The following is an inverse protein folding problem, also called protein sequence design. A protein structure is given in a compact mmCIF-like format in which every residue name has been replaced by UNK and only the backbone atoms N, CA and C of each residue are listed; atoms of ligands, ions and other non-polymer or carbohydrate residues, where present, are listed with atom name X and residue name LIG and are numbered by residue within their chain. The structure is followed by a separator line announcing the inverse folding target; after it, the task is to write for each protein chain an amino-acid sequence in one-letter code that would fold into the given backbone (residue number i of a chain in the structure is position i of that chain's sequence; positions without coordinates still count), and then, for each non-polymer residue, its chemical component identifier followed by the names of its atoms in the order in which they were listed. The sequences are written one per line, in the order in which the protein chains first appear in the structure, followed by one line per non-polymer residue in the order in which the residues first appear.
data_IF_706358313430
#
_entry.id   IF_706358313430
#
_cell.length_a   1.000
_cell.length_b   1.000
_cell.length_c   1.000
_cell.angle_alpha   90.00
_cell.angle_beta   90.00
_cell.angle_gamma   90.00
#
_symmetry.space_group_name_H-M   'P 1'
#
loop_
_entity.id
_entity.type
_entity.pdbx_description
1 polymer ?
#
# COMPACT_ATOMS: atom_id res chain seq x y z
N UNK A 1 -20.83 -18.24 -5.68
CA UNK A 1 -20.35 -17.44 -5.93
C UNK A 1 -18.69 -16.94 -6.11
N UNK A 2 -17.96 -17.28 -6.96
CA UNK A 2 -16.49 -16.92 -6.91
C UNK A 2 -16.12 -16.04 -6.86
N UNK A 3 -15.06 -15.18 -5.81
CA UNK A 3 -14.79 -14.30 -5.40
C UNK A 3 -14.01 -13.63 -6.78
N UNK A 4 -13.75 -12.33 -6.75
CA UNK A 4 -13.48 -11.70 -8.01
C UNK A 4 -11.47 -11.33 -7.37
N UNK A 5 -11.00 -11.96 -8.34
CA UNK A 5 -9.21 -12.10 -8.14
C UNK A 5 -9.33 -10.79 -7.44
N UNK A 6 -9.03 -9.88 -8.05
CA UNK A 6 -8.33 -8.28 -7.29
C UNK A 6 -9.68 -7.19 -7.41
N UNK A 7 -9.30 -6.07 -6.81
CA UNK A 7 -10.21 -4.88 -7.02
C UNK A 7 -8.68 -3.47 -6.85
N UNK A 8 -9.21 -2.99 -7.24
CA UNK A 8 -8.59 -1.70 -7.37
C UNK A 8 -8.70 -0.47 -6.50
N UNK A 9 -8.05 -0.24 -5.44
CA UNK A 9 -8.60 0.80 -4.25
C UNK A 9 -7.64 2.43 -5.06
N UNK A 10 -8.26 3.06 -5.06
CA UNK A 10 -7.45 4.17 -5.46
C UNK A 10 -8.59 5.40 -3.95
N UNK A 11 -7.45 5.82 -3.00
CA UNK A 11 -7.90 6.71 -1.99
C UNK A 11 -8.27 8.27 -2.18
N UNK A 12 -9.13 8.92 -2.34
CA UNK A 12 -9.52 10.14 -2.75
C UNK A 12 -9.90 11.06 -1.10
N UNK A 13 -9.18 11.91 -1.02
CA UNK A 13 -8.71 13.13 0.54
C UNK A 13 -9.11 14.46 -0.37
N UNK A 14 -8.37 14.39 -1.50
CA UNK A 14 -8.39 15.97 -2.30
C UNK A 14 -8.73 16.19 -3.62
N UNK A 15 -9.08 16.91 -4.15
CA UNK A 15 -8.73 17.20 -5.46
C UNK A 15 -7.47 16.83 -5.95
N UNK A 16 -7.73 16.39 -7.34
CA UNK A 16 -6.22 16.01 -8.34
C UNK A 16 -6.24 17.11 -8.91
N UNK A 17 -5.02 17.21 -9.52
CA UNK A 17 -4.72 17.99 -10.72
C UNK A 17 -4.91 17.19 -11.85
N UNK A 18 -4.78 17.96 -12.96
CA UNK A 18 -4.55 17.40 -14.20
C UNK A 18 -3.72 15.79 -14.56
N UNK A 19 -2.26 16.47 -13.79
CA UNK A 19 -1.30 15.74 -14.24
C UNK A 19 -1.48 14.79 -13.35
N UNK A 20 -2.06 14.09 -11.70
CA UNK A 20 -2.73 13.30 -11.22
C UNK A 20 -3.61 12.52 -11.91
N UNK A 21 -4.47 13.29 -12.23
CA UNK A 21 -5.52 12.43 -12.85
C UNK A 21 -5.10 11.83 -14.46
N UNK A 22 -4.10 12.54 -15.20
CA UNK A 22 -4.10 11.68 -16.49
C UNK A 22 -2.81 10.11 -15.83
N UNK A 23 -2.00 10.06 -14.61
CA UNK A 23 -1.23 9.48 -14.22
C UNK A 23 -2.33 8.37 -13.66
N UNK A 24 -3.51 8.47 -12.88
CA UNK A 24 -4.33 7.69 -12.62
C UNK A 24 -5.12 7.13 -13.52
N UNK A 25 -5.68 8.08 -14.85
CA UNK A 25 -5.93 7.50 -15.75
C UNK A 25 -5.29 6.17 -17.06
N UNK A 26 -3.87 6.39 -16.91
CA UNK A 26 -2.87 5.32 -17.49
C UNK A 26 -2.69 4.12 -16.77
N UNK A 27 -2.56 4.14 -15.35
CA UNK A 27 -2.92 3.00 -13.91
C UNK A 27 -3.88 2.34 -14.76
N UNK A 28 -5.29 2.75 -14.26
CA UNK A 28 -6.58 1.96 -14.74
C UNK A 28 -7.04 1.40 -16.35
N UNK A 29 -5.79 2.45 -17.30
CA UNK A 29 -6.08 1.39 -18.11
C UNK A 29 -5.25 0.28 -18.63
N UNK A 30 -4.34 0.24 -17.75
CA UNK A 30 -3.62 -0.78 -17.89
C UNK A 30 -3.92 -1.89 -17.18
N UNK A 31 -4.44 -1.49 -15.81
CA UNK A 31 -5.18 -2.29 -14.99
C UNK A 31 -6.27 -2.74 -15.47
N UNK A 32 -7.15 -2.63 -16.32
CA UNK A 32 -8.80 -2.39 -16.93
C UNK A 32 -9.27 -3.62 -16.80
N UNK A 33 -8.24 -5.25 -16.68
CA UNK A 33 -9.23 -6.46 -16.09
C UNK A 33 -9.56 -6.58 -14.89
N UNK A 34 -9.20 -5.47 -13.62
CA UNK A 34 -9.90 -5.16 -12.62
C UNK A 34 -10.75 -4.21 -11.79
N UNK A 35 -11.82 -4.47 -11.73
CA UNK A 35 -12.77 -3.13 -11.30
C UNK A 35 -11.91 -2.46 -10.41
N UNK A 36 -12.32 -1.24 -10.45
CA UNK A 36 -11.70 -0.37 -9.77
C UNK A 36 -12.65 0.46 -8.58
N UNK A 37 -12.60 0.89 -6.95
CA UNK A 37 -13.14 1.96 -6.70
C UNK A 37 -12.47 2.97 -5.86
N UNK A 38 -13.20 4.49 -5.95
CA UNK A 38 -12.51 5.26 -5.38
C UNK A 38 -13.25 5.41 -3.85
N UNK A 39 -12.27 4.93 -3.11
CA UNK A 39 -12.69 5.76 -1.30
C UNK A 39 -12.00 6.41 -0.86
N UNK A 40 -13.46 7.16 0.34
CA UNK A 40 -13.03 8.52 0.97
C UNK A 40 -13.96 8.46 1.79
N UNK A 41 -14.25 9.58 2.43
CA UNK A 41 -14.87 10.31 3.97
C UNK A 41 -16.90 10.45 3.10
N UNK A 42 -17.46 10.02 3.83
CA UNK A 42 -19.18 10.18 3.88
C UNK A 42 -19.46 11.75 3.00
N UNK A 43 -18.95 12.95 3.73
CA UNK A 43 -18.76 13.98 3.56
C UNK A 43 -17.87 14.40 1.88
N UNK A 44 -17.05 13.53 1.43
CA UNK A 44 -16.31 13.88 -0.28
C UNK A 44 -17.13 13.19 -0.60
N UNK A 45 -18.67 12.51 -0.69
CA UNK A 45 -19.50 11.78 -2.14
C UNK A 45 -19.33 13.00 -2.82
N UNK A 46 -19.55 14.06 -3.50
CA UNK A 46 -19.77 15.06 -4.22
C UNK A 46 -17.96 14.93 -5.03
N UNK A 47 -16.97 15.02 -3.91
CA UNK A 47 -15.28 14.69 -4.60
C UNK A 47 -15.37 13.91 -5.43
N UNK A 48 -15.65 12.89 -4.73
CA UNK A 48 -15.45 11.35 -5.04
C UNK A 48 -16.06 10.94 -6.28
N UNK A 49 -17.34 11.46 -6.63
CA UNK A 49 -18.10 11.74 -7.94
C UNK A 49 -17.16 12.20 -9.06
N UNK A 50 -17.22 13.81 -8.54
CA UNK A 50 -16.51 14.45 -9.53
C UNK A 50 -15.09 13.81 -10.73
N UNK A 51 -14.16 12.78 -9.28
CA UNK A 51 -13.04 12.72 -9.43
C UNK A 51 -13.37 11.23 -10.55
N UNK A 52 -14.31 10.48 -10.18
CA UNK A 52 -15.29 9.27 -10.61
C UNK A 52 -15.31 9.92 -12.52
N UNK A 53 -15.67 11.12 -12.36
CA UNK A 53 -15.84 11.69 -14.09
C UNK A 53 -14.96 12.11 -14.79
N UNK A 54 -13.84 12.38 -14.28
CA UNK A 54 -12.46 12.88 -14.70
C UNK A 54 -11.75 11.30 -14.91
N UNK A 55 -11.77 10.37 -13.71
CA UNK A 55 -11.36 9.09 -14.61
C UNK A 55 -12.13 8.10 -15.61
N UNK A 56 -13.19 8.23 -15.66
CA UNK A 56 -14.16 7.79 -16.89
C UNK A 56 -14.17 8.08 -18.14
N UNK A 57 -13.30 7.82 -19.07
CA UNK A 57 -13.62 7.79 -20.37
C UNK A 57 -13.79 6.55 -21.44
N UNK A 58 -13.87 6.54 -22.47
CA UNK A 58 -14.01 5.57 -23.32
C UNK A 58 -13.86 4.00 -23.35
N UNK A 59 -13.71 3.05 -22.99
CA UNK A 59 -13.10 1.93 -22.19
C UNK A 59 -12.37 1.79 -21.05
N UNK A 60 -12.64 2.60 -19.68
CA UNK A 60 -12.48 2.91 -18.46
C UNK A 60 -12.98 1.57 -17.74
N UNK A 61 -12.51 1.05 -17.22
CA UNK A 61 -12.76 0.38 -15.66
C UNK A 61 -14.23 -0.08 -15.42
N UNK A 62 -15.29 -0.66 -15.07
CA UNK A 62 -16.15 -0.42 -14.09
C UNK A 62 -15.48 0.01 -12.19
N UNK A 63 -15.96 1.38 -12.50
CA UNK A 63 -15.73 1.86 -11.60
C UNK A 63 -16.45 2.61 -10.55
N UNK A 64 -16.33 2.27 -9.12
CA UNK A 64 -17.75 2.13 -8.13
C UNK A 64 -16.89 3.46 -6.92
N UNK A 65 -17.73 3.36 -5.90
CA UNK A 65 -17.24 4.97 -4.85
C UNK A 65 -17.88 3.90 -3.61
N UNK A 66 -17.15 3.91 -2.65
CA UNK A 66 -17.01 3.23 -1.19
C UNK A 66 -16.83 4.79 -0.36
N UNK A 67 -17.38 4.96 0.65
CA UNK A 67 -17.11 5.70 1.74
C UNK A 67 -17.31 5.21 3.20
N UNK A 68 -16.17 5.67 4.11
CA UNK A 68 -16.25 5.42 5.30
C UNK A 68 -16.48 6.75 6.25
N UNK A 69 -16.17 6.76 7.53
CA UNK A 69 -16.48 7.75 8.61
C UNK A 69 -15.36 8.87 7.77
N UNK A 70 -15.74 10.66 8.32
CA UNK A 70 -14.58 11.44 7.61
C UNK A 70 -13.66 11.48 8.37
N UNK A 71 -13.37 11.24 9.64
CA UNK A 71 -12.26 11.10 10.36
C UNK A 71 -11.32 9.92 10.13
N UNK A 72 -11.31 9.12 9.45
CA UNK A 72 -10.57 8.57 8.89
C UNK A 72 -9.49 9.02 7.80
N UNK A 73 -10.70 10.20 6.86
CA UNK A 73 -9.46 11.10 5.70
C UNK A 73 -9.55 12.42 6.39
N UNK A 74 -9.86 12.91 7.39
CA UNK A 74 -9.02 14.33 8.67
C UNK A 74 -7.37 14.36 8.58
N UNK A 75 -7.16 13.03 8.55
CA UNK A 75 -5.64 12.88 8.66
C UNK A 75 -4.60 11.68 8.28
N UNK A 76 -3.21 11.61 8.15
CA UNK A 76 -2.35 10.65 7.93
C UNK A 76 -2.92 9.24 9.15
N UNK A 77 -2.61 9.74 10.31
CA UNK A 77 -3.25 8.65 11.26
C UNK A 77 -4.64 8.12 11.47
N UNK A 78 -5.32 9.26 10.62
CA UNK A 78 -6.87 8.24 10.77
C UNK A 78 -6.88 7.56 9.73
N UNK A 79 -6.34 8.12 8.38
CA UNK A 79 -5.98 6.88 7.26
C UNK A 79 -5.55 5.42 7.79
N UNK A 80 -3.98 5.46 8.30
CA UNK A 80 -3.65 4.44 8.85
C UNK A 80 -4.74 3.63 9.86
N UNK A 81 -5.83 4.21 10.34
CA UNK A 81 -6.34 3.76 11.49
C UNK A 81 -7.50 2.95 10.59
N UNK A 82 -7.91 3.55 9.24
CA UNK A 82 -8.94 2.67 8.30
C UNK A 82 -8.51 1.40 7.53
N UNK A 83 -7.03 1.39 7.17
CA UNK A 83 -6.25 0.49 6.85
C UNK A 83 -5.83 -0.59 7.48
N UNK A 84 -5.91 -0.18 8.92
CA UNK A 84 -5.56 -1.19 9.92
C UNK A 84 -7.29 -1.65 10.72
N UNK A 85 -7.59 -1.40 9.90
CA UNK A 85 -9.25 -1.69 10.73
C UNK A 85 -9.90 -2.99 9.78
N UNK A 86 -10.61 -4.03 10.80
CA UNK A 86 -11.46 -5.03 10.25
C UNK A 86 -12.35 -4.53 9.20
N UNK A 87 -13.45 -3.13 9.34
CA UNK A 87 -14.50 -2.59 8.79
C UNK A 87 -14.26 -2.44 7.05
N UNK A 88 -12.52 -2.06 7.02
CA UNK A 88 -12.18 -1.53 5.83
C UNK A 88 -11.74 -3.15 4.90
N UNK A 89 -11.68 -4.16 5.27
CA UNK A 89 -11.34 -5.57 4.49
C UNK A 89 -12.61 -6.33 3.83
N UNK A 90 -13.71 -6.35 5.72
CA UNK A 90 -15.16 -6.19 5.38
C UNK A 90 -15.70 -6.04 3.94
N UNK A 91 -15.45 -4.34 3.98
CA UNK A 91 -16.33 -3.98 2.12
C UNK A 91 -15.77 -4.73 1.31
N UNK A 92 -14.09 -4.97 1.30
CA UNK A 92 -13.82 -5.98 -0.08
C UNK A 92 -13.95 -7.23 -0.02
N UNK A 93 -14.64 -7.75 0.94
CA UNK A 93 -14.64 -9.60 0.91
C UNK A 93 -14.96 -10.19 0.15
N UNK A 94 -15.79 -9.58 -1.01
CA UNK A 94 -16.24 -10.11 -2.12
C UNK A 94 -15.22 -10.19 -3.05
N UNK A 95 -14.01 -9.46 -2.86
CA UNK A 95 -12.52 -9.83 -3.74
C UNK A 95 -11.82 -10.30 -2.92
N UNK A 96 -10.37 -11.37 -3.71
CA UNK A 96 -10.08 -12.14 -2.84
C UNK A 96 -8.37 -11.17 -2.50
N UNK A 97 -8.29 -10.10 -3.74
CA UNK A 97 -7.28 -8.62 -3.21
C UNK A 97 -7.61 -7.83 -3.45
N UNK A 98 -7.05 -6.76 -3.05
CA UNK A 98 -7.27 -5.13 -3.10
C UNK A 98 -5.76 -4.92 -3.53
N UNK A 99 -5.81 -3.88 -4.92
CA UNK A 99 -4.54 -3.25 -4.76
C UNK A 99 -4.73 -1.83 -4.39
N UNK A 100 -4.13 -1.39 -3.67
CA UNK A 100 -4.15 0.18 -3.16
C UNK A 100 -2.98 0.61 -4.05
N UNK A 101 -3.70 1.55 -5.19
CA UNK A 101 -2.79 2.44 -5.88
C UNK A 101 -3.11 4.10 -6.05
N UNK A 102 -1.91 4.49 -4.94
CA UNK A 102 -2.25 5.76 -4.40
C UNK A 102 -2.01 6.84 -5.88
N UNK A 103 -2.43 8.20 -5.84
CA UNK A 103 -2.23 9.08 -6.94
C UNK A 103 -0.91 9.33 -7.35
N UNK A 104 0.11 9.13 -7.02
CA UNK A 104 1.78 9.34 -7.00
C UNK A 104 2.02 7.97 -7.56
N UNK A 105 1.32 7.02 -7.12
CA UNK A 105 1.58 5.59 -7.93
C UNK A 105 1.71 5.67 -9.95
N UNK A 106 2.76 4.65 -9.84
CA UNK A 106 2.45 5.06 -11.50
C UNK A 106 2.80 2.76 -11.55
N UNK A 107 1.81 2.93 -13.00
CA UNK A 107 1.92 1.42 -12.73
C UNK A 107 2.80 1.31 -14.42
N UNK A 108 4.06 0.31 -14.86
CA UNK A 108 4.08 -0.08 -16.00
C UNK A 108 3.98 -1.04 -16.45
N UNK A 109 3.33 -2.46 -15.55
CA UNK A 109 2.66 -3.68 -16.30
C UNK A 109 1.75 -3.71 -15.56
N UNK A 110 0.82 -4.53 -16.41
CA UNK A 110 -0.34 -5.14 -16.19
C UNK A 110 -0.68 -6.16 -15.71
N UNK A 111 0.49 -7.43 -15.63
CA UNK A 111 0.73 -8.40 -15.80
C UNK A 111 0.57 -8.55 -13.37
N UNK A 112 -0.56 -8.91 -13.12
CA UNK A 112 -0.95 -9.47 -11.44
C UNK A 112 -0.27 -10.67 -11.38
N UNK A 113 -1.04 -11.24 -11.95
CA UNK A 113 -1.16 -12.73 -11.83
C UNK A 113 -0.62 -13.67 -11.14
N UNK A 114 1.15 -13.46 -11.37
CA UNK A 114 2.06 -13.71 -10.05
C UNK A 114 2.07 -13.21 -8.80
N UNK A 115 1.44 -12.22 -8.60
CA UNK A 115 1.04 -11.63 -6.89
C UNK A 115 0.14 -12.38 -6.53
N UNK A 116 -0.71 -12.64 -7.44
CA UNK A 116 -2.46 -13.17 -7.08
C UNK A 116 -2.21 -14.65 -7.02
N UNK A 117 -1.36 -15.44 -7.87
CA UNK A 117 -1.17 -16.58 -7.49
C UNK A 117 -0.22 -16.85 -6.44
N UNK A 118 0.61 -16.12 -6.21
CA UNK A 118 1.57 -16.73 -4.66
C UNK A 118 0.75 -16.40 -3.82
N UNK A 119 0.05 -16.24 -3.18
CA UNK A 119 -0.47 -16.31 -1.66
C UNK A 119 -0.36 -15.48 -0.44
N UNK A 120 0.66 -14.31 -1.24
CA UNK A 120 0.86 -13.66 -0.33
C UNK A 120 0.07 -12.83 0.22
N UNK A 121 0.31 -12.16 1.97
CA UNK A 121 -0.70 -11.30 2.52
C UNK A 121 -0.69 -9.77 2.29
N UNK A 122 0.63 -9.61 2.02
CA UNK A 122 0.60 -8.31 1.42
C UNK A 122 2.02 -8.03 0.78
N UNK A 123 2.24 -7.56 -0.36
CA UNK A 123 2.97 -7.04 -1.38
C UNK A 123 3.11 -5.51 -1.78
N UNK A 124 4.61 -5.12 -1.28
CA UNK A 124 4.75 -3.30 -1.56
C UNK A 124 5.80 -3.79 -2.21
N UNK A 125 6.73 -1.82 -2.35
CA UNK A 125 8.39 -1.63 -2.52
C UNK A 125 8.54 -2.18 -1.14
N UNK A 126 10.25 -2.73 -1.07
CA UNK A 126 11.02 -3.33 -0.12
C UNK A 126 11.64 -1.82 0.16
N UNK A 127 11.24 -1.78 1.62
CA UNK A 127 12.08 -0.81 2.34
C UNK A 127 13.86 -0.80 2.44
N UNK A 128 14.14 0.20 2.61
CA UNK A 128 15.79 0.52 3.06
C UNK A 128 15.65 0.66 4.19
N UNK A 129 16.95 0.27 4.99
CA UNK A 129 17.23 1.25 6.17
C UNK A 129 17.59 2.24 5.89
N UNK A 130 16.91 3.49 6.74
CA UNK A 130 17.32 4.85 6.46
C UNK A 130 16.05 5.27 5.45
N UNK A 131 14.90 4.24 5.41
CA UNK A 131 13.26 4.78 4.77
C UNK A 131 13.51 5.31 3.52
N UNK A 132 13.00 6.70 4.23
CA UNK A 132 13.14 8.01 2.73
C UNK A 132 14.65 8.84 2.59
N UNK A 133 15.74 8.24 3.40
CA UNK A 133 17.03 8.54 3.19
C UNK A 133 17.98 7.44 3.51
N UNK A 134 17.57 6.13 1.99
CA UNK A 134 18.26 5.28 2.80
C UNK A 134 19.92 5.55 2.88
N UNK A 135 20.33 4.69 3.54
CA UNK A 135 21.58 4.32 4.13
C UNK A 135 22.62 3.39 2.97
N UNK A 136 24.40 3.78 2.46
CA UNK A 136 25.16 3.04 2.10
C UNK A 136 25.70 2.23 2.72
N UNK A 137 26.23 0.94 2.56
CA UNK A 137 25.63 0.08 1.54
C UNK A 137 24.29 0.07 1.65
N UNK A 138 23.23 -0.19 0.43
CA UNK A 138 22.10 -0.30 0.74
C UNK A 138 21.43 -1.80 1.12
N UNK A 139 20.53 -1.86 1.91
CA UNK A 139 20.19 -2.91 3.55
C UNK A 139 18.48 -2.87 3.35
N UNK A 140 18.34 -3.85 2.62
CA UNK A 140 16.60 -4.00 2.47
C UNK A 140 15.85 -4.18 4.11
N UNK A 141 15.24 -3.88 4.57
CA UNK A 141 14.40 -4.27 5.65
C UNK A 141 13.63 -5.43 5.25
N UNK A 142 12.76 -6.06 6.41
CA UNK A 142 12.02 -6.98 6.17
C UNK A 142 10.06 -6.49 6.05
N UNK A 143 10.43 -4.89 5.79
CA UNK A 143 9.22 -4.05 5.71
C UNK A 143 9.03 -4.04 4.18
N UNK A 144 7.33 -3.76 3.71
CA UNK A 144 7.49 -3.39 2.72
C UNK A 144 6.00 -1.96 2.66
N UNK A 145 6.33 -1.28 1.58
CA UNK A 145 5.79 0.00 1.65
C UNK A 145 4.33 0.42 1.25
N UNK A 146 3.20 0.63 2.13
CA UNK A 146 1.71 0.89 1.42
C UNK A 146 1.28 1.41 0.17
N UNK A 147 2.01 2.48 -0.16
CA UNK A 147 1.15 3.26 -1.49
C UNK A 147 0.65 2.53 -2.69
N UNK A 148 1.65 1.77 -3.52
CA UNK A 148 1.29 0.99 -4.32
C UNK A 148 1.41 -0.65 -3.76
N UNK A 149 0.46 -1.05 -2.50
CA UNK A 149 0.41 -2.43 -2.40
C UNK A 149 -0.69 -3.40 -2.83
N UNK A 150 -0.34 -4.70 -3.18
CA UNK A 150 -1.36 -5.30 -3.38
C UNK A 150 -1.61 -6.34 -1.72
N UNK A 151 -2.63 -6.44 -1.60
CA UNK A 151 -3.26 -7.42 -0.22
C UNK A 151 -3.98 -8.02 -0.16
N UNK A 152 -4.13 -9.01 0.21
CA UNK A 152 -4.97 -10.36 0.35
C UNK A 152 -5.87 -9.78 1.30
N UNK A 153 -7.09 -9.85 0.97
CA UNK A 153 -8.08 -9.67 1.99
C UNK A 153 -8.89 -10.51 3.23
N UNK A 154 -8.59 -12.04 2.61
CA UNK A 154 -8.76 -12.71 3.69
C UNK A 154 -7.80 -13.41 4.47
N UNK A 155 -6.36 -13.50 4.08
CA UNK A 155 -5.17 -13.33 5.20
C UNK A 155 -5.37 -11.84 6.76
N UNK A 156 -5.51 -10.76 5.51
CA UNK A 156 -5.98 -9.47 6.41
C UNK A 156 -7.33 -9.83 7.82
N UNK A 157 -8.13 -10.42 7.42
CA UNK A 157 -9.03 -10.31 7.93
C UNK A 157 -8.82 -11.65 9.20
N UNK A 158 -7.89 -12.71 8.52
CA UNK A 158 -7.64 -13.80 9.47
C UNK A 158 -6.46 -13.55 10.75
N UNK A 159 -5.82 -12.51 10.01
CA UNK A 159 -4.54 -12.07 10.89
C UNK A 159 -5.55 -11.02 12.49
N UNK A 160 -6.24 -10.27 11.65
CA UNK A 160 -7.26 -9.62 12.74
C UNK A 160 -7.78 -10.33 13.54
N UNK A 161 -8.45 -12.06 13.34
CA UNK A 161 -9.12 -12.31 14.11
C UNK A 161 -8.20 -13.43 15.09
N UNK A 162 -6.93 -13.20 14.38
CA UNK A 162 -5.92 -13.96 15.10
C UNK A 162 -5.01 -13.45 16.16
N UNK A 163 -5.42 -12.01 16.35
CA UNK A 163 -4.82 -10.69 17.00
C UNK A 163 -5.61 -10.21 18.08
N UNK A 164 -5.18 -9.83 19.36
CA UNK A 164 -5.46 -9.16 20.22
C UNK A 164 -4.83 -7.72 20.32
N UNK A 165 -5.06 -6.51 20.09
CA UNK A 165 -4.19 -5.66 19.87
C UNK A 165 -4.32 -5.21 21.27
N UNK A 166 -3.06 -4.99 22.09
CA UNK A 166 -2.95 -4.36 23.34
C UNK A 166 -2.02 -3.22 23.17
N UNK A 167 -2.53 -1.87 23.73
CA UNK A 167 -2.19 -0.59 23.73
C UNK A 167 -0.66 -1.04 24.54
N UNK A 168 0.41 0.42 24.09
CA UNK A 168 1.35 0.10 25.20
C UNK A 168 1.99 0.91 26.15
N UNK A 169 0.94 0.23 27.04
CA UNK A 169 0.61 0.90 29.02
C UNK A 169 2.27 0.39 29.33
N UNK A 170 2.05 1.22 30.59
CA UNK A 170 3.85 0.81 31.22
C UNK A 170 3.98 -0.54 31.77
N UNK A 171 2.31 -1.10 32.18
CA UNK A 171 2.63 -2.83 32.41
C UNK A 171 2.36 -3.76 31.18
N UNK A 172 2.35 -3.27 29.99
CA UNK A 172 2.18 -4.12 28.91
C UNK A 172 3.94 -4.05 28.40
N UNK A 173 4.23 -2.59 28.74
CA UNK A 173 5.78 -2.13 28.11
C UNK A 173 6.85 -3.39 29.15
N UNK A 174 6.59 -3.36 30.47
CA UNK A 174 7.26 -4.50 31.25
C UNK A 174 7.20 -5.86 31.48
N UNK A 175 5.93 -6.04 30.76
CA UNK A 175 5.42 -7.30 30.38
C UNK A 175 5.95 -8.26 29.53
N UNK A 176 6.29 -6.98 27.95
CA UNK A 176 7.00 -7.76 26.56
C UNK A 176 8.21 -7.66 27.17
N UNK A 177 8.95 -6.96 27.89
CA UNK A 177 10.46 -6.54 28.09
C UNK A 177 10.98 -7.87 29.07
N UNK A 178 9.79 -8.03 30.25
CA UNK A 178 9.80 -9.74 31.03
C UNK A 178 9.82 -11.02 30.17
N UNK A 179 9.38 -10.61 28.75
CA UNK A 179 9.21 -11.57 28.00
C UNK A 179 7.74 -12.74 28.11
N UNK A 180 7.36 -12.08 29.01
CA UNK A 180 6.05 -12.53 29.20
C UNK A 180 5.07 -12.83 28.14
N UNK A 181 4.69 -11.71 26.81
CA UNK A 181 4.02 -11.82 26.13
C UNK A 181 4.21 -12.66 24.95
N UNK A 182 5.76 -12.66 24.75
CA UNK A 182 6.56 -13.67 23.95
C UNK A 182 6.03 -15.25 24.18
N UNK A 183 6.08 -15.65 25.44
CA UNK A 183 5.90 -17.00 25.89
C UNK A 183 4.33 -17.00 26.14
N UNK A 184 3.61 -16.13 25.73
CA UNK A 184 1.76 -16.22 25.97
C UNK A 184 2.09 -16.51 24.40
N UNK A 185 2.49 -15.55 23.74
CA UNK A 185 2.17 -15.75 22.41
C UNK A 185 2.60 -17.15 21.63
N UNK A 186 3.86 -17.32 22.12
CA UNK A 186 3.98 -19.07 21.90
C UNK A 186 3.27 -20.03 22.21
N UNK A 187 2.74 -19.91 23.51
CA UNK A 187 1.99 -21.24 23.67
C UNK A 187 0.29 -20.92 22.90
N UNK A 188 -0.10 -19.42 22.75
CA UNK A 188 -0.96 -18.98 21.53
C UNK A 188 -0.58 -19.42 20.46
N UNK A 189 0.49 -20.10 20.18
CA UNK A 189 0.99 -20.50 18.71
C UNK A 189 0.50 -22.28 18.57
N UNK A 190 0.57 -22.40 19.78
CA UNK A 190 0.35 -24.16 19.74
C UNK A 190 -0.90 -24.49 20.35
N UNK A 191 -1.39 -23.80 20.91
CA UNK A 191 -3.35 -23.97 21.26
C UNK A 191 -4.54 -23.31 20.30
N UNK A 192 -4.01 -22.49 19.68
CA UNK A 192 -5.03 -21.62 18.37
C UNK A 192 -5.38 -20.99 19.26
N UNK A 193 -4.77 -19.98 20.66
CA UNK A 193 -5.15 -18.54 20.72
C UNK A 193 -5.16 -17.48 20.34
N UNK A 194 -5.92 -16.33 20.27
CA UNK A 194 -5.67 -15.00 19.90
C UNK A 194 -3.72 -14.68 20.69
N UNK A 195 -3.65 -14.22 19.37
CA UNK A 195 -1.88 -13.35 19.97
C UNK A 195 -2.18 -12.17 20.44
N UNK A 196 -1.27 -11.98 21.08
CA UNK A 196 -1.14 -10.50 21.79
C UNK A 196 0.00 -9.62 20.95
N UNK A 197 -0.55 -8.95 19.92
CA UNK A 197 0.14 -7.48 19.53
C UNK A 197 0.00 -6.17 20.64
N UNK A 198 1.17 -5.83 20.85
CA UNK A 198 1.68 -4.75 21.58
C UNK A 198 1.60 -3.41 20.15
N UNK A 199 0.69 -2.60 20.34
CA UNK A 199 1.05 -1.43 19.42
C UNK A 199 1.88 -0.42 19.96
N UNK A 200 2.78 -0.24 18.77
CA UNK A 200 3.62 1.18 19.30
C UNK A 200 2.97 2.57 18.45
N UNK A 201 2.34 3.56 19.29
CA UNK A 201 1.52 4.31 18.37
C UNK A 201 2.16 5.05 17.61
N UNK A 202 1.38 5.69 16.67
CA UNK A 202 2.11 6.63 15.69
C UNK A 202 2.78 5.59 14.38
N UNK A 203 2.73 4.45 14.36
CA UNK A 203 3.28 3.41 12.37
C UNK A 203 2.28 3.80 11.66
N UNK A 204 2.62 3.94 10.70
CA UNK A 204 1.89 3.66 9.32
C UNK A 204 1.23 2.07 9.49
N UNK A 205 0.33 2.57 8.66
CA UNK A 205 -0.33 0.88 8.44
C UNK A 205 0.82 -0.18 7.65
N UNK A 206 1.88 0.16 6.85
CA UNK A 206 2.68 -0.37 6.31
C UNK A 206 3.35 -1.28 7.26
N UNK A 207 3.94 -0.57 8.18
CA UNK A 207 4.64 -0.89 9.33
C UNK A 207 3.84 -1.72 10.25
N UNK A 208 2.46 -1.48 10.08
CA UNK A 208 1.72 -2.39 11.24
C UNK A 208 1.88 -3.86 10.33
N UNK A 209 1.66 -3.77 9.14
CA UNK A 209 1.00 -4.66 8.70
C UNK A 209 2.32 -5.44 8.36
N UNK A 210 3.33 -5.38 7.77
CA UNK A 210 4.73 -5.73 7.58
C UNK A 210 6.02 -5.72 8.53
N UNK A 211 5.58 -5.44 9.41
CA UNK A 211 6.42 -4.97 10.50
C UNK A 211 5.77 -5.64 11.77
N UNK A 212 4.39 -5.41 12.26
CA UNK A 212 4.01 -5.68 13.58
C UNK A 212 3.40 -7.29 13.38
N UNK A 213 2.34 -7.11 12.32
CA UNK A 213 1.64 -8.28 12.07
C UNK A 213 2.33 -9.72 11.60
N UNK A 214 2.98 -9.14 10.39
CA UNK A 214 3.73 -9.89 9.87
C UNK A 214 4.82 -11.27 10.67
N UNK A 215 5.30 -10.39 11.82
CA UNK A 215 6.14 -11.14 12.83
C UNK A 215 5.67 -12.28 13.96
N UNK A 216 4.23 -11.45 13.86
CA UNK A 216 3.46 -11.85 15.20
C UNK A 216 2.72 -13.30 14.59
N UNK A 217 2.10 -13.46 13.28
CA UNK A 217 0.87 -14.25 12.58
C UNK A 217 2.18 -15.13 11.21
N UNK A 218 2.43 -15.98 11.77
CA UNK A 218 3.34 -16.29 10.45
C UNK A 218 2.65 -17.02 9.40
N UNK A 219 1.42 -16.82 9.41
CA UNK A 219 0.42 -17.01 7.71
C UNK A 219 0.26 -16.11 7.04
N UNK A 220 0.67 -15.02 7.80
CA UNK A 220 0.56 -13.32 7.24
C UNK A 220 1.86 -13.32 6.36
N UNK A 221 1.50 -13.99 5.05
CA UNK A 221 3.00 -14.32 4.68
C UNK A 221 3.38 -12.96 3.66
N UNK A 222 4.74 -12.62 3.88
CA UNK A 222 5.49 -11.75 3.13
C UNK A 222 6.04 -12.17 1.59
N UNK A 223 6.17 -11.73 0.85
CA UNK A 223 7.45 -11.97 -0.77
C UNK A 223 8.45 -11.40 0.42
N UNK A 224 9.83 -12.20 0.13
CA UNK A 224 11.11 -11.79 0.13
C UNK A 224 11.81 -10.86 -0.64
N UNK A 225 12.81 -9.15 -0.20
CA UNK A 225 12.62 -8.38 -0.74
C UNK A 225 13.18 -8.25 -2.16
N UNK A 226 13.79 -8.79 -2.66
CA UNK A 226 14.21 -9.30 -3.97
C UNK A 226 12.71 -10.08 -4.93
N UNK A 227 12.28 -10.94 -4.23
CA UNK A 227 10.91 -10.94 -5.11
C UNK A 227 9.89 -9.10 -4.89
N UNK A 228 9.74 -8.79 -3.92
CA UNK A 228 9.33 -7.55 -3.81
C UNK A 228 9.43 -6.34 -4.78
N UNK A 229 10.97 -6.67 -5.11
CA UNK A 229 11.60 -5.58 -6.16
C UNK A 229 10.79 -5.40 -7.50
N UNK A 230 10.23 -6.89 -7.84
CA UNK A 230 9.66 -7.07 -9.19
C UNK A 230 8.42 -6.49 -8.98
N UNK A 231 7.79 -6.17 -7.68
CA UNK A 231 6.66 -5.53 -7.55
C UNK A 231 6.20 -4.37 -7.87
N UNK A 232 7.51 -3.57 -6.92
CA UNK A 232 7.39 -2.54 -6.96
C UNK A 232 8.91 -1.50 -6.27
N UNK A 233 8.85 -0.18 -7.00
CA UNK A 233 9.98 0.40 -6.66
C UNK A 233 9.48 1.83 -5.32
N UNK A 234 10.65 2.28 -4.91
CA UNK A 234 10.18 3.76 -4.28
C UNK A 234 11.11 4.56 -4.42
N UNK A 235 12.15 4.18 -3.56
CA UNK A 235 13.68 5.03 -2.65
C UNK A 235 14.93 4.22 -3.83
N UNK A 236 15.62 5.04 -4.15
CA UNK A 236 16.56 4.52 -4.91
C UNK A 236 16.48 3.74 -6.40
N UNK A 237 15.38 4.21 -6.73
CA UNK A 237 15.18 3.61 -8.24
C UNK A 237 15.93 3.27 -9.24
N UNK A 238 17.39 3.76 -9.58
CA UNK A 238 18.24 3.34 -10.30
C UNK A 238 19.05 1.99 -9.56
N UNK A 239 19.39 2.34 -8.01
CA UNK A 239 19.69 1.06 -7.61
C UNK A 239 19.18 0.01 -7.88
N UNK A 240 17.53 -0.11 -7.54
CA UNK A 240 16.68 -1.45 -7.43
C UNK A 240 16.56 -1.70 -8.51
N UNK A 241 17.03 -1.15 -9.84
CA UNK A 241 17.19 -1.60 -11.68
C UNK A 241 18.29 -2.33 -11.41
N UNK A 242 19.47 -2.02 -10.87
CA UNK A 242 20.52 -2.62 -11.29
C UNK A 242 20.07 -3.86 -10.31
N UNK A 243 19.46 -3.85 -9.10
CA UNK A 243 19.28 -5.14 -7.75
C UNK A 243 18.16 -6.31 -8.54
N UNK A 244 17.61 -5.34 -9.49
CA UNK A 244 16.95 -6.35 -10.66
C UNK A 244 17.29 -6.63 -12.03
N UNK A 245 18.19 -6.51 -12.17
CA UNK A 245 18.91 -7.59 -13.21
C UNK A 245 18.92 -6.95 -14.58
N UNK A 246 18.22 -5.11 -14.42
CA UNK A 246 17.70 -4.49 -15.08
C UNK A 246 16.27 -4.79 -15.54
N UNK A 247 15.48 -5.57 -14.88
CA UNK A 247 14.18 -5.70 -15.27
C UNK A 247 13.50 -4.59 -14.37
N UNK A 248 12.15 -3.85 -15.04
CA UNK A 248 11.70 -2.74 -14.30
C UNK A 248 10.37 -3.37 -13.74
N UNK A 249 9.68 -2.81 -12.42
CA UNK A 249 8.86 -3.36 -11.61
C UNK A 249 7.63 -3.50 -11.94
N UNK A 250 6.16 -4.25 -11.63
CA UNK A 250 5.11 -3.91 -12.19
C UNK A 250 4.63 -2.27 -12.06
N UNK A 251 5.45 -1.52 -10.92
CA UNK A 251 5.00 -0.38 -10.69
C UNK A 251 6.20 0.60 -9.64
N UNK A 252 5.64 1.91 -9.27
CA UNK A 252 6.18 2.83 -8.47
C UNK A 252 5.17 2.88 -7.44
N UNK A 253 5.89 4.03 -6.59
CA UNK A 253 5.59 4.93 -5.22
C UNK A 253 6.16 5.62 -5.40
N UNK A 254 5.81 7.00 -4.95
CA UNK A 254 5.99 8.54 -5.15
C UNK A 254 6.99 8.98 -5.69
N UNK A 255 6.90 8.42 -7.25
CA UNK A 255 7.74 8.69 -8.30
C UNK A 255 8.23 10.21 -8.56
N UNK A 256 7.52 10.73 -7.96
CA UNK A 256 7.86 12.71 -8.24
C UNK A 256 8.69 13.17 -7.21
N UNK A 257 9.05 12.52 -5.91
CA UNK A 257 9.73 12.20 -4.98
C UNK A 257 11.28 11.61 -5.54
N UNK A 258 11.72 10.81 -6.08
CA UNK A 258 12.62 9.50 -6.11
C UNK A 258 12.86 9.34 -7.22
N UNK A 259 14.27 10.10 -7.33
CA UNK A 259 14.64 10.27 -9.17
C UNK A 259 13.75 10.41 -9.99
N UNK A 260 12.99 11.26 -10.05
CA UNK A 260 11.93 12.16 -10.89
C UNK A 260 12.21 11.65 -12.32
N UNK A 261 13.64 12.13 -12.78
CA UNK A 261 14.05 11.64 -13.77
C UNK A 261 14.95 10.28 -14.27
N UNK A 262 14.57 9.19 -13.76
CA UNK A 262 14.74 7.87 -14.03
C UNK A 262 13.41 7.87 -14.37
N UNK A 263 11.98 8.45 -13.51
CA UNK A 263 11.27 8.00 -13.83
C UNK A 263 10.44 8.15 -15.48
N UNK A 264 11.02 9.98 -15.54
CA UNK A 264 10.83 10.37 -17.28
C UNK A 264 11.48 8.97 -18.05
N UNK A 265 12.44 8.76 -17.98
CA UNK A 265 12.80 7.98 -19.02
C UNK A 265 12.27 6.44 -19.18
N UNK A 266 12.05 5.97 -18.02
CA UNK A 266 11.25 4.44 -18.11
C UNK A 266 9.64 4.18 -18.10
N UNK A 267 8.65 5.81 -18.21
CA UNK A 267 7.55 6.08 -18.44
C UNK A 267 7.17 6.24 -19.88
N UNK A 268 5.68 5.53 -20.60
CA UNK A 268 5.27 6.24 -21.46
C UNK A 268 5.34 7.58 -22.27
N UNK A 269 6.16 7.83 -23.16
CA UNK A 269 6.27 8.94 -23.44
C UNK A 269 5.46 10.31 -23.19
N UNK A 270 4.08 9.84 -23.59
CA UNK A 270 2.77 10.34 -23.00
C UNK A 270 2.68 11.04 -21.77
N UNK A 271 3.14 10.01 -20.66
CA UNK A 271 2.79 10.83 -19.42
C UNK A 271 3.89 11.64 -18.71
N UNK A 272 5.39 11.61 -19.80
CA UNK A 272 6.27 12.72 -19.21
C UNK A 272 5.73 14.40 -19.08
N UNK A 273 4.87 15.17 -19.65
CA UNK A 273 4.20 15.97 -19.72
C UNK A 273 3.87 15.93 -17.51
N UNK A 274 2.69 14.81 -17.48
CA UNK A 274 2.59 14.95 -16.28
C UNK A 274 3.38 14.56 -15.01
N UNK A 275 4.00 13.44 -15.53
CA UNK A 275 5.52 13.35 -14.33
C UNK A 275 6.22 14.40 -14.06
N UNK A 276 6.57 15.79 -15.20
CA UNK A 276 7.32 16.75 -15.09
C UNK A 276 6.57 17.82 -13.60
N UNK A 277 5.31 17.61 -14.32
CA UNK A 277 4.21 18.66 -13.62
C UNK A 277 4.00 18.41 -11.90
N UNK A 278 4.29 16.79 -11.89
CA UNK A 278 4.09 16.43 -10.43
C UNK A 278 5.31 16.59 -10.05
N UNK A 279 6.44 16.12 -10.36
CA UNK A 279 7.55 16.55 -9.70
C UNK A 279 8.01 18.41 -9.33
N UNK A 280 7.95 18.88 -10.49
CA UNK A 280 7.34 19.98 -10.07
C UNK A 280 6.69 21.18 -8.78
N UNK A 281 5.50 20.15 -8.41
CA UNK A 281 4.78 20.38 -7.33
C UNK A 281 5.29 19.63 -6.42
N UNK A 282 6.22 18.29 -6.23
CA UNK A 282 6.67 17.44 -5.35
C UNK A 282 7.93 18.54 -4.43
N UNK A 283 8.74 19.21 -5.26
CA UNK A 283 9.70 19.57 -5.25
C UNK A 283 9.88 20.81 -4.37
N UNK A 284 10.70 20.92 -2.73
CA UNK A 284 10.77 21.92 -1.96
C UNK A 284 10.63 23.55 -2.57
N UNK A 285 9.71 24.14 -2.23
CA UNK A 285 10.07 25.74 -2.31
C UNK A 285 11.50 25.84 -1.83
N UNK A 286 12.06 26.68 -2.82
CA UNK A 286 13.45 27.11 -2.57
C UNK A 286 13.34 27.96 -1.26
N UNK A 287 14.33 27.66 -0.65
CA UNK A 287 14.62 28.43 0.69
C UNK A 287 14.88 29.98 0.33
N UNK A 288 13.98 31.20 0.11
CA UNK A 288 14.39 32.20 -0.09
C UNK A 288 14.98 32.92 1.01
#
# INVERSE_FOLDING_TARGET
MSKRPCRIVIPVYRRFSEAEIAVMRHNLALLKRYPAVLVGGHGQRALLSGVREMLCGEGSSEMSIETFEDCYFASIPGYNHLLTSRAFFERFSDSSYILICQHDALILDSNLEPWLDGRYAFVGAPMLEGFHEPKHPLKFLGTLNGGLSLRNVRAALDALDGIVIVRGARWVRAAEKAGLIGGFNFLSSLFGFRRLLVQRGGLNEDMFWTGQVARLVPEFRLPAPRTALRFAFETCPSEMLDLSEGRLPLGCHAFARYEPDFWRLHAPSSLVPALDAQARQAAPEPSA
#
